data_IF_329207479901
#
_entry.id   IF_329207479901
#
_cell.length_a   1.000
_cell.length_b   1.000
_cell.length_c   1.000
_cell.angle_alpha   90.00
_cell.angle_beta   90.00
_cell.angle_gamma   90.00
#
_symmetry.space_group_name_H-M   'P 1'
#
loop_
_entity.id
_entity.type
_entity.pdbx_description
1 polymer ?
#
# COMPACT_ATOMS: atom_id res chain seq x y z
N UNK A 1 28.19 16.83 5.20
CA UNK A 1 27.29 16.49 6.49
C UNK A 1 25.81 17.15 6.15
N UNK A 2 26.37 19.25 5.85
CA UNK A 2 25.53 19.98 6.42
C UNK A 2 23.96 19.65 5.01
N UNK A 3 24.54 19.59 4.22
CA UNK A 3 23.55 19.58 2.76
C UNK A 3 22.63 19.11 2.69
N UNK A 4 23.14 17.09 3.40
CA UNK A 4 22.46 16.35 3.48
C UNK A 4 21.35 16.23 4.58
N UNK A 5 21.62 17.36 5.47
CA UNK A 5 20.67 17.79 6.70
C UNK A 5 19.87 18.73 6.43
N UNK A 6 20.17 19.65 5.26
CA UNK A 6 19.12 20.67 4.82
C UNK A 6 17.99 19.66 3.82
N UNK A 7 18.69 18.39 3.21
CA UNK A 7 17.70 18.33 1.85
C UNK A 7 16.84 17.00 3.02
N UNK A 8 17.23 16.86 3.69
CA UNK A 8 16.24 15.94 5.07
C UNK A 8 15.43 16.79 5.34
N UNK A 9 15.34 17.82 5.58
CA UNK A 9 14.57 18.94 7.22
C UNK A 9 13.68 19.28 5.51
N UNK A 10 14.25 19.54 4.41
CA UNK A 10 13.24 20.16 3.35
C UNK A 10 12.21 19.30 2.76
N UNK A 11 12.59 18.24 2.76
CA UNK A 11 11.83 16.94 2.76
C UNK A 11 10.32 16.41 3.38
N UNK A 12 10.91 16.77 4.80
CA UNK A 12 10.08 16.35 5.82
C UNK A 12 9.52 17.73 5.93
N UNK A 13 9.90 19.17 5.30
CA UNK A 13 8.53 19.95 5.40
C UNK A 13 7.72 20.02 4.40
N UNK A 14 8.20 19.90 3.16
CA UNK A 14 7.05 19.21 2.18
C UNK A 14 5.72 18.35 2.28
N UNK A 15 6.15 17.23 3.37
CA UNK A 15 5.82 16.31 3.55
C UNK A 15 4.10 16.65 4.65
N UNK A 16 4.97 17.55 5.95
CA UNK A 16 4.29 18.04 6.74
C UNK A 16 2.95 19.47 6.04
N UNK A 17 3.61 20.02 5.28
CA UNK A 17 2.69 21.01 4.16
C UNK A 17 1.86 20.22 3.60
N UNK A 18 1.61 19.44 3.01
CA UNK A 18 1.19 18.27 1.91
C UNK A 18 0.60 17.83 3.14
N UNK A 19 0.27 17.29 4.34
CA UNK A 19 -0.47 16.58 5.44
C UNK A 19 -1.79 17.79 6.03
N UNK A 20 -0.84 18.65 6.37
CA UNK A 20 -1.62 20.09 6.58
C UNK A 20 -2.88 20.72 5.69
N UNK A 21 -2.22 20.27 4.08
CA UNK A 21 -3.92 20.69 3.29
C UNK A 21 -4.52 19.67 3.03
N UNK A 22 -4.22 18.69 3.43
CA UNK A 22 -4.68 17.40 3.05
C UNK A 22 -6.04 17.21 4.19
N UNK A 23 -5.56 17.44 5.42
CA UNK A 23 -6.20 17.61 6.58
C UNK A 23 -7.66 18.78 6.45
N UNK A 24 -6.74 19.45 6.20
CA UNK A 24 -7.60 21.12 5.61
C UNK A 24 -8.92 20.88 4.59
N UNK A 25 -8.95 19.64 3.35
CA UNK A 25 -9.66 19.88 2.34
C UNK A 25 -8.79 20.46 1.45
N UNK A 26 -7.65 21.32 1.57
CA UNK A 26 -7.33 21.83 0.15
C UNK A 26 -6.46 21.22 -0.29
N UNK A 27 -6.60 20.54 -1.54
CA UNK A 27 -5.91 19.92 -2.85
C UNK A 27 -5.28 20.74 -3.50
N UNK A 28 -6.08 21.62 -3.71
CA UNK A 28 -5.64 22.80 -5.12
C UNK A 28 -4.17 22.97 -5.12
N UNK A 29 -3.99 23.19 -3.82
CA UNK A 29 -2.06 23.40 -3.82
C UNK A 29 -1.33 21.90 -3.79
N UNK A 30 -1.58 20.93 -4.00
CA UNK A 30 -0.71 19.59 -3.25
C UNK A 30 -0.07 19.55 -4.91
N UNK A 31 1.50 19.82 -4.74
CA UNK A 31 2.11 18.94 -6.09
C UNK A 31 1.91 17.81 -6.30
N UNK A 32 0.93 17.08 -6.64
CA UNK A 32 0.91 15.87 -6.85
C UNK A 32 0.86 15.43 -8.50
N UNK A 33 1.93 14.76 -8.89
CA UNK A 33 1.78 14.07 -10.28
C UNK A 33 0.93 12.41 -10.34
N UNK A 34 -0.09 12.14 -10.78
CA UNK A 34 -0.91 10.90 -10.76
C UNK A 34 -0.32 10.38 -12.06
N UNK A 35 -0.17 9.01 -12.39
CA UNK A 35 0.46 8.33 -13.40
C UNK A 35 -0.51 7.12 -13.53
N UNK A 36 -1.02 6.51 -14.70
CA UNK A 36 -1.64 4.95 -14.99
C UNK A 36 -0.98 3.97 -14.28
N UNK A 37 -1.09 3.27 -13.40
CA UNK A 37 -0.31 2.08 -13.39
C UNK A 37 -0.74 1.14 -13.76
N UNK A 38 -0.72 1.04 -15.22
CA UNK A 38 -1.03 -0.03 -15.91
C UNK A 38 -0.75 -1.63 -15.66
N UNK A 39 -1.18 -2.24 -15.43
CA UNK A 39 -0.90 -3.99 -15.02
C UNK A 39 -0.88 -4.87 -16.09
N UNK A 40 -0.29 -5.27 -16.87
CA UNK A 40 -0.84 -6.63 -17.29
C UNK A 40 -1.46 -7.52 -16.66
N UNK A 41 -2.49 -8.73 -17.72
CA UNK A 41 -2.87 -9.54 -16.60
C UNK A 41 -1.51 -10.62 -16.04
N UNK A 42 -0.65 -10.68 -16.11
CA UNK A 42 0.40 -11.19 -15.44
C UNK A 42 1.50 -10.10 -14.75
N UNK A 43 0.58 -9.02 -14.10
CA UNK A 43 0.51 -8.29 -13.12
C UNK A 43 2.48 -6.83 -13.56
N UNK A 44 2.91 -7.76 -14.49
CA UNK A 44 4.17 -6.79 -15.10
C UNK A 44 3.57 -5.41 -14.63
N UNK A 45 4.49 -4.47 -14.70
CA UNK A 45 4.51 -2.84 -14.78
C UNK A 45 4.72 -2.76 -16.12
N UNK A 46 3.51 -2.11 -16.97
CA UNK A 46 3.29 -1.19 -18.71
C UNK A 46 3.65 -0.15 -18.04
N UNK A 47 4.76 0.31 -17.53
CA UNK A 47 4.96 2.15 -17.28
C UNK A 47 5.95 2.21 -16.82
N UNK A 48 6.69 3.40 -17.01
CA UNK A 48 8.18 3.71 -17.13
C UNK A 48 8.92 3.38 -15.92
N UNK A 49 9.89 2.29 -16.29
CA UNK A 49 10.80 1.89 -15.03
C UNK A 49 11.46 2.73 -14.42
N UNK A 50 11.82 3.59 -14.53
CA UNK A 50 12.07 4.87 -13.62
C UNK A 50 11.45 5.24 -12.81
N UNK A 51 9.94 5.00 -12.89
CA UNK A 51 8.79 4.94 -12.06
C UNK A 51 8.80 4.10 -10.97
N UNK A 52 9.36 2.64 -11.09
CA UNK A 52 8.94 1.00 -10.49
C UNK A 52 10.08 1.37 -9.43
N UNK A 53 9.60 1.16 -8.00
CA UNK A 53 10.21 0.81 -6.70
C UNK A 53 9.67 -0.63 -6.47
N UNK A 54 8.65 -1.38 -6.76
CA UNK A 54 8.11 -2.62 -6.32
C UNK A 54 8.10 -3.16 -7.65
N UNK A 55 8.94 -4.50 -7.81
CA UNK A 55 8.86 -5.63 -8.70
C UNK A 55 8.13 -6.93 -8.22
N UNK A 56 6.61 -6.59 -9.43
CA UNK A 56 5.87 -7.85 -8.98
C UNK A 56 6.12 -9.42 -9.47
N UNK A 57 5.98 -10.22 -8.13
CA UNK A 57 6.07 -11.31 -8.61
C UNK A 57 5.48 -11.89 -9.85
N UNK A 58 6.21 -13.04 -10.20
CA UNK A 58 5.96 -13.58 -11.72
C UNK A 58 4.32 -14.56 -11.24
N UNK A 59 3.54 -14.38 -12.28
CA UNK A 59 2.36 -15.22 -11.83
C UNK A 59 2.64 -17.47 -11.97
N UNK A 60 3.87 -17.48 -12.65
CA UNK A 60 4.09 -18.65 -12.55
C UNK A 60 4.88 -19.10 -11.24
N UNK A 61 5.87 -18.01 -10.20
CA UNK A 61 6.03 -18.18 -9.30
C UNK A 61 5.68 -18.31 -7.96
N UNK A 62 3.88 -18.21 -8.19
CA UNK A 62 2.92 -18.12 -7.11
C UNK A 62 2.17 -19.52 -7.10
N UNK A 63 2.27 -20.08 -5.97
CA UNK A 63 1.31 -21.31 -5.86
C UNK A 63 0.28 -20.86 -4.65
N UNK A 64 -1.13 -20.75 -5.45
CA UNK A 64 -2.38 -20.32 -4.93
C UNK A 64 -2.44 -21.14 -3.37
N UNK A 65 -3.10 -20.17 -2.60
CA UNK A 65 -3.71 -21.55 -1.52
C UNK A 65 -4.71 -22.10 -1.78
N UNK A 66 -4.89 -23.21 -0.93
CA UNK A 66 -6.05 -23.95 -1.30
C UNK A 66 -7.45 -23.64 -0.32
N UNK A 67 -8.12 -22.73 -0.33
CA UNK A 67 -9.29 -22.35 0.63
C UNK A 67 -10.12 -23.69 1.66
N UNK A 68 -10.06 -24.87 1.20
CA UNK A 68 -10.45 -25.69 1.76
C UNK A 68 -9.59 -26.77 2.91
N UNK A 69 -8.00 -26.24 2.83
CA UNK A 69 -7.46 -26.74 3.54
C UNK A 69 -6.86 -25.49 4.67
N UNK A 70 -8.06 -23.98 4.86
CA UNK A 70 -7.85 -23.32 5.23
C UNK A 70 -8.78 -22.71 6.24
N UNK A 71 -9.50 -23.76 7.12
CA UNK A 71 -10.79 -23.18 7.81
C UNK A 71 -11.46 -21.79 8.22
N UNK A 72 -10.54 -20.68 7.93
CA UNK A 72 -10.46 -19.14 8.54
C UNK A 72 -10.82 -18.48 7.11
N UNK A 73 -10.00 -18.81 5.68
CA UNK A 73 -10.51 -18.51 4.43
C UNK A 73 -11.71 -18.69 3.90
N UNK A 74 -12.49 -17.87 4.90
CA UNK A 74 -14.17 -17.73 3.52
C UNK A 74 -14.30 -16.39 2.78
N UNK A 75 -14.21 -16.45 1.51
CA UNK A 75 -14.45 -15.35 1.05
C UNK A 75 -15.93 -15.17 1.02
N UNK A 76 -16.42 -14.11 1.55
CA UNK A 76 -17.76 -13.14 1.88
C UNK A 76 -18.46 -12.20 0.43
N UNK A 77 -19.39 -12.69 -0.07
CA UNK A 77 -19.48 -12.06 -1.13
C UNK A 77 -20.18 -10.64 -0.73
N UNK A 78 -20.54 -9.43 -1.69
CA UNK A 78 -21.25 -7.76 -0.95
C UNK A 78 -22.48 -8.76 -1.12
N UNK A 79 -23.16 -8.46 0.25
CA UNK A 79 -24.76 -9.01 0.06
C UNK A 79 -25.29 -7.29 -0.33
N UNK A 80 -25.71 -6.63 -1.00
CA UNK A 80 -26.53 -5.59 -1.58
C UNK A 80 -27.33 -5.12 -0.71
N UNK A 81 -28.13 -5.79 0.05
CA UNK A 81 -28.89 -5.47 0.74
C UNK A 81 -28.53 -5.02 2.79
N UNK A 82 -27.28 -5.17 2.60
CA UNK A 82 -26.42 -4.78 3.98
C UNK A 82 -26.24 -3.17 3.57
N UNK A 83 -26.80 -2.66 4.69
CA UNK A 83 -26.82 -0.79 4.80
C UNK A 83 -25.14 -0.64 5.29
N UNK A 84 -23.98 -1.59 5.33
CA UNK A 84 -22.71 -1.43 6.04
C UNK A 84 -22.38 -0.55 5.24
N UNK A 85 -21.73 0.60 5.80
CA UNK A 85 -21.01 1.20 5.80
C UNK A 85 -19.30 1.24 5.05
N UNK A 86 -18.97 1.98 4.22
CA UNK A 86 -17.50 1.19 3.28
C UNK A 86 -16.58 0.68 3.79
N UNK A 87 -16.56 1.17 4.87
CA UNK A 87 -15.50 0.89 6.08
C UNK A 87 -15.33 -0.94 5.95
N UNK A 88 -17.31 -1.41 6.82
CA UNK A 88 -16.99 -2.46 7.50
C UNK A 88 -16.98 -3.20 6.15
N UNK A 89 -17.31 -3.00 4.51
CA UNK A 89 -16.96 -4.03 3.89
C UNK A 89 -15.48 -4.01 3.14
N UNK A 90 -14.66 -2.78 3.77
CA UNK A 90 -13.26 -2.98 3.12
C UNK A 90 -12.78 -4.00 4.25
N UNK A 91 -13.07 -3.88 5.79
CA UNK A 91 -12.92 -4.71 6.39
C UNK A 91 -12.96 -6.00 6.69
N UNK A 92 -14.38 -6.72 6.37
CA UNK A 92 -14.62 -7.88 5.71
C UNK A 92 -13.49 -8.47 4.49
N UNK A 93 -13.83 -7.51 3.48
CA UNK A 93 -12.45 -8.45 2.20
C UNK A 93 -10.91 -8.18 3.07
N UNK A 94 -10.71 -7.59 3.87
CA UNK A 94 -9.35 -7.40 4.07
C UNK A 94 -9.19 -8.81 5.39
N UNK A 95 -9.88 -9.26 6.24
CA UNK A 95 -10.12 -9.90 6.60
C UNK A 95 -9.93 -11.53 6.07
N UNK A 96 -10.31 -11.75 4.71
CA UNK A 96 -9.86 -12.65 4.05
C UNK A 96 -8.62 -12.51 3.36
N UNK A 97 -8.47 -11.27 3.05
CA UNK A 97 -6.98 -11.00 1.86
C UNK A 97 -6.15 -11.02 2.25
N UNK A 98 -5.88 -10.13 3.53
CA UNK A 98 -4.95 -10.33 4.59
C UNK A 98 -3.87 -11.60 4.52
N UNK A 99 -5.30 -12.62 5.20
CA UNK A 99 -4.75 -14.02 5.86
C UNK A 99 -4.24 -14.61 4.24
N UNK A 100 -4.73 -14.59 2.79
CA UNK A 100 -5.12 -14.86 1.92
C UNK A 100 -3.61 -14.73 0.90
N UNK A 101 -3.65 -13.44 0.85
CA UNK A 101 -1.84 -13.10 0.27
C UNK A 101 -0.99 -13.64 1.12
N UNK A 102 -0.64 -14.01 2.67
CA UNK A 102 0.06 -14.27 2.86
C UNK A 102 0.36 -16.07 2.96
N UNK A 103 -0.72 -16.34 2.43
CA UNK A 103 -0.78 -17.57 2.58
C UNK A 103 0.02 -18.38 1.03
N UNK A 104 0.15 -17.69 0.20
CA UNK A 104 1.01 -17.84 -1.10
C UNK A 104 1.93 -18.49 -1.10
N UNK A 105 2.62 -19.42 -1.65
CA UNK A 105 3.41 -20.62 -1.31
C UNK A 105 4.06 -20.26 -3.13
N UNK A 106 5.68 -20.61 -2.38
CA UNK A 106 6.58 -21.32 -3.79
C UNK A 106 6.03 -22.13 -4.30
N UNK A 107 5.84 -21.65 -5.96
CA UNK A 107 6.14 -22.70 -6.63
C UNK A 107 6.98 -24.09 -7.04
N UNK A 108 8.29 -23.70 -6.44
CA UNK A 108 9.42 -24.26 -6.09
C UNK A 108 9.18 -25.07 -5.05
N UNK A 109 8.87 -24.49 -3.98
CA UNK A 109 8.84 -25.08 -2.73
C UNK A 109 7.91 -24.91 -2.23
N UNK A 110 6.31 -25.86 -2.25
CA UNK A 110 4.99 -25.85 -1.79
C UNK A 110 4.57 -25.39 -0.40
N UNK A 111 6.12 -26.25 0.51
CA UNK A 111 5.89 -25.94 1.86
C UNK A 111 6.33 -24.38 2.65
N UNK A 112 7.38 -23.92 1.58
CA UNK A 112 7.26 -22.53 1.81
C UNK A 112 6.47 -20.82 1.63
N UNK A 113 6.07 -20.41 2.43
CA UNK A 113 5.29 -19.11 2.22
C UNK A 113 6.03 -18.46 1.67
N UNK A 114 5.83 -17.99 0.90
CA UNK A 114 6.56 -16.28 0.29
C UNK A 114 6.91 -15.42 1.03
N UNK A 115 6.22 -14.90 1.97
CA UNK A 115 6.07 -13.78 2.41
C UNK A 115 7.34 -13.84 3.47
N UNK A 116 7.62 -15.14 4.17
CA UNK A 116 8.72 -15.04 5.21
C UNK A 116 10.52 -15.58 4.39
N UNK A 117 10.30 -15.39 3.17
CA UNK A 117 11.66 -15.47 2.51
C UNK A 117 12.26 -14.39 2.21
N UNK A 118 11.40 -13.63 2.18
CA UNK A 118 11.70 -12.25 1.27
C UNK A 118 11.89 -11.13 2.27
N UNK A 119 12.59 -11.07 3.46
CA UNK A 119 12.78 -10.22 5.06
C UNK A 119 11.96 -8.76 4.79
N UNK A 120 10.68 -9.12 4.45
CA UNK A 120 9.65 -8.41 4.80
C UNK A 120 8.92 -8.38 5.85
N UNK A 121 8.80 -7.46 6.78
CA UNK A 121 8.42 -8.05 8.68
C UNK A 121 7.24 -7.10 9.15
N UNK A 122 6.26 -7.92 9.67
CA UNK A 122 5.36 -7.34 9.90
C UNK A 122 5.47 -6.06 11.01
N UNK A 123 4.92 -4.97 10.89
CA UNK A 123 5.26 -3.81 11.44
C UNK A 123 4.06 -3.29 12.32
N UNK A 124 4.38 -3.32 13.91
CA UNK A 124 3.17 -2.55 14.72
C UNK A 124 3.29 -0.91 14.79
N UNK A 125 2.21 -0.64 14.93
CA UNK A 125 2.37 1.35 14.52
C UNK A 125 3.43 1.72 16.36
N UNK A 126 2.60 0.72 17.45
CA UNK A 126 3.87 0.77 18.85
C UNK A 126 5.13 1.29 18.80
N UNK A 127 5.48 0.27 17.31
CA UNK A 127 6.82 0.22 17.63
C UNK A 127 7.88 1.73 17.33
N UNK A 128 7.02 2.28 16.40
CA UNK A 128 7.50 3.50 15.65
C UNK A 128 7.11 5.20 16.56
N UNK A 129 7.16 5.22 17.79
CA UNK A 129 6.09 6.08 18.43
C UNK A 129 5.87 7.16 17.45
N UNK A 130 5.11 6.56 16.74
CA UNK A 130 4.18 7.81 15.36
C UNK A 130 3.89 8.82 15.85
N UNK A 131 4.62 10.15 15.52
CA UNK A 131 3.58 11.46 15.61
C UNK A 131 2.24 11.77 16.23
N UNK A 132 1.37 11.32 14.54
CA UNK A 132 0.19 11.25 14.54
C UNK A 132 -0.11 9.76 13.99
N UNK A 133 -1.32 9.05 13.87
CA UNK A 133 -1.86 7.77 14.23
C UNK A 133 -1.81 7.36 12.68
N UNK A 134 -1.96 6.33 12.14
CA UNK A 134 -2.65 5.91 10.97
C UNK A 134 -3.20 5.28 10.87
N UNK A 135 -4.31 5.73 11.38
CA UNK A 135 -6.06 5.18 11.77
C UNK A 135 -6.46 6.95 12.07
N UNK A 136 -8.06 7.08 11.96
CA UNK A 136 -8.81 7.83 12.35
C UNK A 136 -10.22 7.40 12.48
N UNK A 137 -10.90 6.80 13.46
CA UNK A 137 -12.14 6.91 13.91
C UNK A 137 -13.31 7.95 14.11
N UNK A 138 -13.67 8.15 13.47
CA UNK A 138 -14.78 9.33 13.45
C UNK A 138 -16.18 8.84 12.42
N UNK A 139 -17.70 8.15 13.06
CA UNK A 139 -18.54 7.99 12.55
C UNK A 139 -18.68 8.38 10.63
N UNK A 140 -17.69 9.22 9.92
CA UNK A 140 -18.11 9.49 8.71
C UNK A 140 -16.62 9.55 7.63
N UNK A 141 -15.14 9.74 8.67
CA UNK A 141 -14.05 9.47 8.17
C UNK A 141 -13.30 8.39 8.68
N UNK A 142 -14.29 7.28 8.94
CA UNK A 142 -12.71 5.51 9.71
C UNK A 142 -12.17 5.66 8.77
N UNK A 143 -10.63 5.18 8.66
CA UNK A 143 -9.87 4.56 7.90
C UNK A 143 -8.84 4.10 8.82
N UNK A 144 -7.82 3.32 9.02
CA UNK A 144 -7.18 2.31 9.47
C UNK A 144 -6.26 2.18 8.50
N UNK A 145 -5.03 2.19 8.93
CA UNK A 145 -3.66 1.25 8.18
C UNK A 145 -3.45 -0.41 8.81
N UNK A 146 -2.95 -1.22 8.05
CA UNK A 146 -3.32 -2.73 8.43
C UNK A 146 -2.28 -3.21 7.77
N UNK A 147 -2.22 -4.55 8.04
CA UNK A 147 -0.74 -5.56 6.85
C UNK A 147 0.54 -4.14 7.03
N UNK A 148 0.98 -3.50 7.31
CA UNK A 148 2.08 -3.04 7.24
C UNK A 148 3.40 -3.94 7.44
N UNK A 149 4.25 -3.88 6.04
CA UNK A 149 5.09 -4.55 6.02
C UNK A 149 6.56 -3.71 5.39
N UNK A 150 7.56 -3.99 6.22
CA UNK A 150 8.82 -3.13 6.05
C UNK A 150 9.91 -3.74 6.09
N UNK A 151 11.02 -3.50 4.97
CA UNK A 151 12.15 -4.37 4.85
C UNK A 151 13.01 -3.83 5.99
N UNK A 152 14.07 -4.45 6.77
CA UNK A 152 14.85 -4.33 7.86
C UNK A 152 15.86 -3.67 7.32
N UNK A 153 16.27 -4.46 5.97
CA UNK A 153 17.80 -3.95 5.40
C UNK A 153 17.86 -2.48 5.02
N UNK A 154 18.81 -2.13 5.56
CA UNK A 154 18.86 -0.92 5.37
C UNK A 154 19.36 -0.36 4.07
N UNK A 155 19.64 -0.79 2.59
CA UNK A 155 19.47 -0.80 1.64
C UNK A 155 17.98 -0.44 0.44
N UNK A 156 16.82 -0.68 1.43
CA UNK A 156 15.86 -0.53 0.88
C UNK A 156 15.26 0.19 1.90
N UNK A 157 14.61 1.49 1.69
CA UNK A 157 13.31 2.38 2.38
C UNK A 157 11.91 2.15 2.27
N UNK A 158 12.21 0.83 1.79
CA UNK A 158 10.33 0.53 1.10
C UNK A 158 9.45 0.06 2.22
N UNK A 159 8.17 0.42 2.18
CA UNK A 159 7.00 0.31 3.11
C UNK A 159 6.32 -0.58 2.24
N UNK A 160 5.09 -1.64 2.58
CA UNK A 160 4.08 -2.05 2.18
C UNK A 160 2.80 -2.10 3.06
N UNK A 161 1.67 -1.78 2.38
CA UNK A 161 0.55 -1.24 3.46
C UNK A 161 -0.61 -1.87 2.52
N UNK A 162 -1.64 -1.83 3.47
CA UNK A 162 -3.02 -2.03 3.17
C UNK A 162 -4.04 -0.58 3.50
N UNK A 163 -4.99 -0.03 2.93
CA UNK A 163 -5.84 1.25 3.80
C UNK A 163 -7.14 0.35 4.01
N UNK A 164 -7.80 0.44 4.73
CA UNK A 164 -8.97 0.96 4.89
C UNK A 164 -9.95 2.12 4.77
N UNK A 165 -10.71 2.30 4.31
CA UNK A 165 -11.19 3.57 3.99
C UNK A 165 -12.76 3.64 4.38
N UNK A 166 -13.46 4.43 5.00
CA UNK A 166 -14.71 4.58 4.97
C UNK A 166 -15.33 5.71 3.57
N UNK A 167 -14.45 5.79 2.69
CA UNK A 167 -14.73 6.30 1.43
C UNK A 167 -15.63 5.52 0.23
N UNK A 168 -16.35 6.30 -0.72
CA UNK A 168 -16.83 5.56 -1.76
C UNK A 168 -15.50 5.39 -2.77
N UNK A 169 -15.58 4.16 -3.54
CA UNK A 169 -14.49 4.04 -4.77
C UNK A 169 -15.08 5.86 -5.77
N UNK A 170 -13.62 6.13 -5.87
CA UNK A 170 -13.57 7.12 -6.58
C UNK A 170 -12.19 7.14 -7.81
N UNK A 171 -12.54 7.27 -9.08
CA UNK A 171 -10.80 7.09 -9.85
C UNK A 171 -10.16 8.75 -9.48
N UNK A 172 -10.50 9.41 -8.49
CA UNK A 172 -9.58 9.90 -7.78
C UNK A 172 -8.90 9.83 -6.59
N UNK A 173 -8.06 10.14 -6.33
CA UNK A 173 -6.63 10.33 -5.35
C UNK A 173 -8.05 10.70 -4.16
N UNK A 174 -7.75 9.26 -2.80
CA UNK A 174 -8.93 9.84 -1.85
C UNK A 174 -7.67 10.80 -0.68
N UNK A 175 -8.30 11.36 -0.03
CA UNK A 175 -7.85 12.04 1.06
C UNK A 175 -7.13 10.96 1.88
N UNK A 176 -7.79 9.96 2.27
CA UNK A 176 -7.17 8.97 2.95
C UNK A 176 -6.18 8.44 2.53
N UNK A 177 -5.98 8.15 1.45
CA UNK A 177 -4.11 7.74 0.99
C UNK A 177 -3.67 8.76 1.03
N UNK A 178 -3.83 9.74 0.47
CA UNK A 178 -2.56 10.69 0.32
C UNK A 178 -2.16 10.88 1.93
N UNK A 179 -3.15 11.21 2.74
CA UNK A 179 -2.74 11.01 4.19
C UNK A 179 -1.96 10.42 4.90
N UNK A 180 -2.15 8.86 4.55
CA UNK A 180 -1.72 7.39 4.86
C UNK A 180 0.28 7.44 4.10
N UNK A 181 0.21 7.80 2.82
CA UNK A 181 1.54 7.79 2.07
C UNK A 181 2.40 8.97 2.79
N UNK A 182 1.89 10.19 2.76
CA UNK A 182 2.35 11.24 3.34
C UNK A 182 3.00 11.29 5.17
N UNK A 183 2.09 10.64 6.04
CA UNK A 183 2.56 9.75 7.30
C UNK A 183 3.60 8.93 7.11
N UNK A 184 3.61 7.67 6.23
CA UNK A 184 4.54 6.51 6.56
C UNK A 184 5.48 7.29 5.78
N UNK A 185 5.74 8.19 4.68
CA UNK A 185 6.75 8.49 3.77
C UNK A 185 7.08 9.65 5.25
N UNK A 186 7.06 10.73 5.71
CA UNK A 186 7.48 10.77 6.67
C UNK A 186 8.28 10.74 8.10
N UNK A 187 7.56 9.50 8.86
CA UNK A 187 7.94 8.75 9.49
C UNK A 187 8.68 7.64 9.30
N UNK A 188 9.23 7.24 8.13
CA UNK A 188 10.00 6.52 7.53
C UNK A 188 11.37 7.37 7.05
N UNK A 189 11.37 8.09 6.62
CA UNK A 189 12.53 9.35 6.65
C UNK A 189 12.95 9.66 8.14
N UNK A 190 12.47 9.95 8.97
CA UNK A 190 12.95 10.29 10.24
C UNK A 190 13.64 9.11 11.12
N UNK A 191 13.43 7.84 10.34
CA UNK A 191 14.65 6.17 11.50
C UNK A 191 15.74 6.91 10.27
N UNK A 192 16.95 5.81 11.29
CA UNK A 192 18.35 5.79 10.64
C UNK A 192 18.64 4.91 9.78
N UNK A 193 17.56 4.33 9.40
CA UNK A 193 17.34 3.20 8.27
C UNK A 193 17.37 3.63 7.22
N UNK A 194 16.46 5.24 6.93
CA UNK A 194 16.36 5.47 6.10
C UNK A 194 17.00 7.16 5.25
N UNK A 195 18.43 7.27 6.16
CA UNK A 195 18.81 8.35 5.90
C UNK A 195 20.13 8.51 4.85
N UNK A 196 20.39 7.19 4.15
CA UNK A 196 20.62 7.60 3.22
C UNK A 196 20.20 7.23 2.21
N UNK A 197 18.97 7.59 2.24
CA UNK A 197 17.71 7.12 1.17
C UNK A 197 17.19 8.88 0.50
N UNK A 198 17.19 9.23 -0.40
CA UNK A 198 16.36 10.42 -0.59
C UNK A 198 14.97 10.10 -1.15
N UNK A 199 14.59 8.84 -1.58
CA UNK A 199 13.47 8.41 -2.23
C UNK A 199 12.67 7.50 -1.16
N UNK A 200 11.46 7.45 -0.45
CA UNK A 200 10.93 6.10 0.48
C UNK A 200 9.74 6.19 -0.71
N UNK A 201 9.46 4.79 -1.21
CA UNK A 201 8.76 4.21 -1.91
C UNK A 201 7.58 3.47 -0.75
N UNK A 202 6.30 3.70 -1.34
CA UNK A 202 4.93 3.04 -0.55
C UNK A 202 4.31 2.46 -1.17
N UNK A 203 4.01 1.50 -1.38
CA UNK A 203 3.45 0.41 -1.95
C UNK A 203 1.41 0.53 -1.31
N UNK A 204 0.71 0.08 -1.38
CA UNK A 204 -1.06 0.71 -0.80
C UNK A 204 -1.56 -0.50 -1.04
N UNK A 205 -1.99 -1.25 -1.05
CA UNK A 205 -3.36 -1.52 -1.33
C UNK A 205 -4.74 -0.80 -1.02
N UNK A 206 -5.21 0.01 -1.34
CA UNK A 206 -6.38 0.66 -0.77
C UNK A 206 -7.48 0.33 -1.27
N UNK A 207 -8.23 -0.07 -0.16
CA UNK A 207 -9.49 -0.82 -0.18
C UNK A 207 -10.59 0.33 0.34
N UNK A 208 -11.67 0.01 -0.47
CA UNK A 208 -12.87 1.60 -0.68
C UNK A 208 -14.15 1.21 -0.75
N UNK A 209 -14.91 1.90 -0.67
CA UNK A 209 -16.40 1.28 -1.36
C UNK A 209 -16.72 0.06 -1.11
N UNK A 210 -18.06 -0.86 -1.78
CA UNK A 210 -18.35 -2.06 -1.09
C UNK A 210 -17.41 -2.95 -1.66
N UNK A 211 -16.59 -3.57 -1.38
CA UNK A 211 -14.89 -4.77 -1.43
C UNK A 211 -14.73 -4.05 -2.81
N UNK A 212 -14.08 -2.98 -2.86
CA UNK A 212 -13.40 -2.49 -3.93
C UNK A 212 -11.86 -2.01 -4.03
N UNK A 213 -11.05 -2.42 -4.24
CA UNK A 213 -9.64 -2.07 -4.28
C UNK A 213 -9.16 -1.56 -5.36
N UNK A 214 -8.02 -1.26 -5.20
CA UNK A 214 -6.55 -0.59 -5.79
C UNK A 214 -4.96 -0.43 -5.15
N UNK A 215 -4.46 -0.43 -6.43
CA UNK A 215 -3.29 -0.70 -6.13
C UNK A 215 -2.21 0.61 -5.97
N UNK A 216 -1.98 1.53 -5.40
CA UNK A 216 -1.26 2.63 -5.00
C UNK A 216 0.95 2.24 -5.41
N UNK A 217 1.33 2.98 -5.94
CA UNK A 217 2.68 2.83 -5.69
C UNK A 217 3.16 4.54 -5.37
N UNK A 218 3.55 4.95 -4.32
CA UNK A 218 3.64 6.52 -4.05
C UNK A 218 5.36 6.63 -4.16
N UNK A 219 5.77 7.77 -4.25
CA UNK A 219 7.30 7.91 -3.86
C UNK A 219 7.01 10.04 -4.04
N UNK A 220 7.99 10.74 -3.17
CA UNK A 220 8.31 11.88 -3.09
C UNK A 220 9.78 11.54 -4.05
N UNK A 221 9.58 12.83 -5.50
CA UNK A 221 10.67 13.11 -6.14
C UNK A 221 10.97 14.35 -5.91
N UNK A 222 11.48 15.02 -5.14
CA UNK A 222 11.84 16.60 -5.15
C UNK A 222 11.18 16.61 -3.81
N UNK A 223 9.98 18.26 -4.55
CA UNK A 223 8.84 18.65 -3.64
C UNK A 223 7.84 17.95 -4.38
N UNK A 224 7.51 16.95 -5.49
CA UNK A 224 6.36 16.74 -5.83
C UNK A 224 6.40 15.05 -5.49
N UNK A 225 5.48 14.92 -5.10
CA UNK A 225 4.36 13.37 -4.98
C UNK A 225 4.22 12.70 -5.87
N UNK A 226 4.60 11.89 -6.14
CA UNK A 226 4.76 11.14 -7.60
C UNK A 226 3.42 9.92 -7.26
N UNK A 227 2.26 9.63 -7.81
CA UNK A 227 1.10 8.02 -7.07
C UNK A 227 0.98 7.73 -8.55
N UNK A 228 2.00 6.58 -8.67
CA UNK A 228 0.67 5.40 -9.47
C UNK A 228 -0.23 4.89 -8.96
N UNK A 229 -1.26 5.11 -9.80
CA UNK A 229 -2.23 3.93 -9.60
C UNK A 229 -2.97 3.14 -10.14
N UNK A 230 -3.73 2.21 -9.95
CA UNK A 230 -4.59 1.21 -10.85
C UNK A 230 -5.68 1.68 -11.04
N UNK A 231 -6.49 0.29 -12.14
CA UNK A 231 -7.74 0.58 -11.94
C UNK A 231 -8.55 0.53 -10.75
N UNK A 232 -9.47 0.56 -10.37
CA UNK A 232 -10.53 -0.53 -9.20
C UNK A 232 -10.70 -1.54 -9.59
N UNK A 233 -10.36 -2.13 -9.07
CA UNK A 233 -11.30 -3.85 -8.77
C UNK A 233 -11.94 -4.09 -8.05
N UNK A 234 -13.30 -4.74 -8.74
CA UNK A 234 -14.36 -4.56 -7.73
C UNK A 234 -13.91 -6.19 -7.28
N UNK A 235 -14.29 -6.45 -6.35
CA UNK A 235 -14.26 -7.77 -5.49
C UNK A 235 -15.55 -8.12 -4.70
N UNK A 236 -16.68 -7.68 -5.34
CA UNK A 236 -18.52 -7.66 -4.90
C UNK A 236 -18.68 -9.35 -5.28
N UNK A 237 -17.95 -10.08 -6.42
CA UNK A 237 -18.06 -11.26 -6.61
C UNK A 237 -16.18 -11.56 -5.94
N UNK A 238 -15.92 -12.95 -6.18
CA UNK A 238 -14.44 -13.68 -6.41
C UNK A 238 -13.97 -13.35 -7.21
N UNK A 239 -12.87 -13.12 -7.52
CA UNK A 239 -12.11 -12.79 -8.53
C UNK A 239 -11.02 -13.32 -8.48
N UNK A 240 -10.02 -14.58 -8.96
CA UNK A 240 -9.41 -15.11 -8.23
C UNK A 240 -8.05 -14.77 -9.11
N UNK A 241 -8.12 -14.39 -10.37
CA UNK A 241 -6.90 -13.57 -10.96
C UNK A 241 -6.76 -12.55 -10.63
N UNK A 242 -7.82 -11.35 -10.26
CA UNK A 242 -7.39 -10.57 -9.45
C UNK A 242 -6.60 -10.60 -8.07
N UNK A 243 -7.22 -11.31 -7.24
CA UNK A 243 -6.07 -11.93 -6.29
C UNK A 243 -4.51 -12.65 -6.39
N UNK A 244 -4.76 -12.62 -7.38
CA UNK A 244 -2.85 -13.34 -8.04
C UNK A 244 -2.34 -12.14 -8.58
N UNK A 245 -3.15 -11.53 -8.87
CA UNK A 245 -2.79 -9.78 -9.35
C UNK A 245 -1.95 -9.22 -8.14
N UNK A 246 -2.87 -8.94 -7.23
CA UNK A 246 -2.83 -8.72 -5.85
C UNK A 246 -1.41 -9.34 -4.45
N UNK A 247 -1.72 -10.76 -5.04
CA UNK A 247 -0.41 -11.44 -4.50
C UNK A 247 0.62 -10.96 -5.07
N UNK A 248 0.63 -11.00 -6.23
CA UNK A 248 2.07 -10.23 -6.83
C UNK A 248 3.07 -9.47 -6.98
N UNK A 249 1.69 -8.46 -6.75
CA UNK A 249 2.11 -6.79 -6.23
C UNK A 249 2.61 -6.88 -4.49
N UNK A 250 2.07 -7.54 -3.66
CA UNK A 250 1.92 -7.53 -2.15
C UNK A 250 3.40 -8.45 -1.85
N UNK A 251 3.72 -9.40 -2.84
CA UNK A 251 4.64 -10.55 -2.47
C UNK A 251 5.85 -9.69 -3.35
N UNK A 252 5.72 -8.54 -3.83
CA UNK A 252 6.52 -7.84 -4.87
C UNK A 252 8.19 -7.67 -4.08
N UNK A 253 9.27 -7.55 -4.74
CA UNK A 253 10.59 -7.26 -4.26
C UNK A 253 10.69 -6.03 -4.25
N UNK A 254 11.89 -5.10 -3.98
CA UNK A 254 12.16 -3.82 -3.38
C UNK A 254 12.89 -3.70 -4.96
N UNK A 255 12.64 -2.35 -5.67
CA UNK A 255 13.64 -2.25 -6.43
C UNK A 255 13.74 -0.73 -6.83
N UNK A 256 14.59 -0.25 -8.18
CA UNK A 256 14.86 1.46 -7.96
C UNK A 256 16.19 1.89 -7.32
N UNK A 257 16.44 3.15 -7.80
CA UNK A 257 17.56 4.09 -6.66
C UNK A 257 16.68 5.04 -5.95
N UNK A 258 17.34 4.71 -4.76
CA UNK A 258 16.76 5.53 -3.63
C UNK A 258 17.65 5.98 -2.76
N UNK A 259 18.64 6.35 -3.33
CA UNK A 259 19.70 7.25 -2.52
C UNK A 259 20.29 8.48 -3.20
#
# INVERSE_FOLDING_TARGET
>A
MRKRTEEFKSRLKVLREMERHILEKDLSNLNIQCYPMDLTPQGTPAFDPHLQFFDPLPADSLWRPIPEDEDHLVFTEDDPSDEDYPYQSALGLWDFLGPYLRSYRSSQDPESLIIYDRNWHGFCEAKYNLRRPLHHASDRTNWITVGILDLIDRRFPHIKCALLSNAHASDELLPTELLLITRLMGQRQVMRVAFDHKVIPILVLSLMGRHQIRILQAHLDGETLVVMKSKIFDLRTRDDEVFDLLAQWYLSEPVGTTQ
#
